data_IF_173087266370
#
_entry.id   IF_173087266370
#
_cell.length_a   1.000
_cell.length_b   1.000
_cell.length_c   1.000
_cell.angle_alpha   90.00
_cell.angle_beta   90.00
_cell.angle_gamma   90.00
#
_symmetry.space_group_name_H-M   'P 1'
#
loop_
_entity.id
_entity.type
_entity.pdbx_description
1 polymer ?
#
# COMPACT_ATOMS: atom_id res chain seq x y z
N UNK A 1 -30.27 -80.01 -19.48
CA UNK A 1 -30.02 -78.90 -20.12
C UNK A 1 -30.54 -78.16 -18.89
N UNK A 2 -29.81 -77.46 -18.29
CA UNK A 2 -29.80 -76.43 -17.31
C UNK A 2 -29.04 -74.92 -18.05
N UNK A 3 -30.12 -73.98 -18.62
CA UNK A 3 -29.66 -72.76 -19.00
C UNK A 3 -29.39 -71.71 -17.86
N UNK A 4 -28.43 -71.01 -17.65
CA UNK A 4 -27.89 -69.97 -17.11
C UNK A 4 -28.01 -69.01 -17.49
N UNK A 5 -28.66 -67.76 -16.61
CA UNK A 5 -28.75 -66.10 -17.19
C UNK A 5 -27.42 -65.67 -17.46
N UNK A 6 -26.96 -64.87 -18.16
CA UNK A 6 -25.64 -63.97 -17.87
C UNK A 6 -25.86 -62.79 -17.39
N UNK A 7 -25.79 -62.32 -16.29
CA UNK A 7 -25.73 -60.97 -15.94
C UNK A 7 -24.67 -60.23 -16.05
N UNK A 8 -24.82 -59.21 -17.07
CA UNK A 8 -24.05 -57.83 -17.34
C UNK A 8 -24.07 -57.29 -16.41
N UNK A 9 -23.25 -56.70 -16.05
CA UNK A 9 -22.95 -56.18 -14.77
C UNK A 9 -22.54 -54.28 -15.43
N UNK A 10 -23.43 -53.37 -15.37
CA UNK A 10 -23.29 -52.10 -15.81
C UNK A 10 -22.33 -51.22 -14.86
N UNK A 11 -21.61 -51.18 -14.91
CA UNK A 11 -20.51 -50.16 -14.37
C UNK A 11 -20.60 -48.70 -14.51
N UNK A 12 -21.87 -48.02 -13.86
CA UNK A 12 -21.73 -47.11 -13.48
C UNK A 12 -20.78 -45.62 -13.42
N UNK A 13 -19.75 -45.19 -14.67
CA UNK A 13 -18.62 -44.54 -14.21
C UNK A 13 -19.39 -43.05 -13.53
N UNK A 14 -19.21 -42.59 -12.57
CA UNK A 14 -19.32 -41.29 -11.62
C UNK A 14 -18.18 -40.38 -12.45
N UNK A 15 -18.41 -39.33 -12.94
CA UNK A 15 -17.73 -37.99 -13.48
C UNK A 15 -18.05 -37.60 -12.57
N UNK A 16 -16.77 -37.64 -11.61
CA UNK A 16 -16.81 -36.08 -11.00
C UNK A 16 -16.41 -34.79 -11.51
N UNK A 17 -17.61 -33.92 -11.74
CA UNK A 17 -17.09 -32.42 -11.55
C UNK A 17 -16.43 -32.35 -11.04
N UNK A 18 -14.83 -31.55 -10.98
CA UNK A 18 -14.51 -30.75 -10.45
C UNK A 18 -15.19 -29.62 -10.53
N UNK A 19 -15.42 -28.83 -9.07
CA UNK A 19 -16.08 -27.61 -9.33
C UNK A 19 -15.41 -26.61 -9.47
N UNK A 20 -15.06 -25.73 -10.67
CA UNK A 20 -14.40 -25.04 -10.74
C UNK A 20 -14.48 -23.93 -9.98
N UNK A 21 -13.25 -23.91 -9.19
CA UNK A 21 -12.92 -22.43 -8.33
C UNK A 21 -13.68 -20.96 -8.85
N UNK A 22 -14.20 -20.48 -8.36
CA UNK A 22 -14.24 -19.26 -8.68
C UNK A 22 -12.72 -18.69 -8.62
N UNK A 23 -12.94 -17.43 -9.19
CA UNK A 23 -11.27 -17.09 -9.21
C UNK A 23 -11.95 -16.04 -7.96
N UNK A 24 -10.56 -15.78 -6.71
CA UNK A 24 -10.65 -14.90 -6.18
C UNK A 24 -11.12 -13.37 -6.25
N UNK A 25 -12.54 -12.71 -5.56
CA UNK A 25 -12.54 -11.28 -6.20
C UNK A 25 -11.30 -10.28 -5.71
N UNK A 26 -11.62 -9.68 -7.01
CA UNK A 26 -10.23 -8.71 -7.13
C UNK A 26 -9.87 -7.43 -6.15
N UNK A 27 -8.64 -7.37 -5.39
CA UNK A 27 -8.66 -6.24 -4.41
C UNK A 27 -7.44 -5.35 -5.21
N UNK A 28 -8.05 -4.09 -4.60
CA UNK A 28 -6.85 -2.71 -5.31
C UNK A 28 -5.98 -2.56 -4.34
N UNK A 29 -4.82 -2.90 -4.26
CA UNK A 29 -3.92 -2.45 -3.51
C UNK A 29 -3.54 -1.21 -3.78
N UNK A 30 -3.31 -0.34 -3.02
CA UNK A 30 -3.18 1.48 -3.29
C UNK A 30 -1.66 1.84 -2.65
N UNK A 31 -1.16 0.59 -2.05
CA UNK A 31 -0.09 1.68 -1.39
C UNK A 31 1.06 -0.04 -1.34
N UNK A 32 1.44 -0.88 -3.02
CA UNK A 32 2.25 -1.35 -3.14
C UNK A 32 3.75 -1.31 -3.58
N UNK A 33 5.12 -1.93 -2.83
CA UNK A 33 6.24 -1.43 -3.05
C UNK A 33 6.86 -2.38 -4.14
N UNK A 34 8.07 -2.07 -4.93
CA UNK A 34 8.65 -2.85 -5.58
C UNK A 34 9.93 -1.85 -5.25
N UNK A 35 10.70 -3.03 -4.27
CA UNK A 35 11.92 -2.81 -3.82
C UNK A 35 13.07 -3.48 -4.00
N UNK A 36 14.41 -2.77 -3.99
CA UNK A 36 15.25 -4.38 -3.88
C UNK A 36 15.09 -5.07 -2.76
N UNK A 37 15.76 -5.97 -2.34
CA UNK A 37 15.52 -6.98 -0.90
C UNK A 37 16.42 -6.31 0.34
N UNK A 38 17.55 -5.62 -0.16
CA UNK A 38 18.50 -4.49 1.17
C UNK A 38 17.85 -3.09 1.15
N UNK A 39 16.39 -2.56 0.90
CA UNK A 39 16.27 -1.32 0.38
C UNK A 39 16.07 -0.88 2.59
N UNK A 40 15.52 -2.12 3.32
CA UNK A 40 15.37 -0.97 4.74
C UNK A 40 16.38 -2.12 5.31
N UNK A 41 17.80 -2.44 4.88
CA UNK A 41 18.35 -2.88 5.92
C UNK A 41 19.18 -4.66 5.18
N UNK A 42 20.21 -5.26 5.69
CA UNK A 42 20.40 -5.99 5.04
C UNK A 42 19.24 -7.40 4.58
N UNK A 43 19.85 -7.60 3.44
CA UNK A 43 18.54 -8.69 3.38
C UNK A 43 17.88 -9.97 4.20
N UNK A 44 16.99 -10.27 4.16
CA UNK A 44 16.54 -11.18 5.84
C UNK A 44 16.19 -10.40 6.39
N UNK A 45 15.81 -8.94 6.82
CA UNK A 45 15.46 -7.67 7.90
C UNK A 45 13.91 -8.48 7.98
N UNK A 46 13.95 -8.32 9.46
CA UNK A 46 12.47 -8.17 10.00
C UNK A 46 11.68 -7.62 10.24
N UNK A 47 10.45 -7.78 10.71
CA UNK A 47 9.09 -6.78 10.83
C UNK A 47 8.09 -7.24 11.79
N UNK A 48 7.39 -6.93 12.74
CA UNK A 48 6.76 -7.56 13.71
C UNK A 48 5.22 -7.24 12.54
N UNK A 49 4.42 -8.25 12.61
CA UNK A 49 2.84 -7.92 12.42
C UNK A 49 1.84 -8.60 13.24
N UNK A 50 1.37 -8.05 14.48
CA UNK A 50 1.74 -6.59 14.31
C UNK A 50 2.77 -6.33 15.82
N UNK A 51 3.53 -5.32 16.01
CA UNK A 51 4.21 -4.79 17.12
C UNK A 51 3.05 -5.03 17.95
N UNK A 52 4.04 -5.65 19.43
CA UNK A 52 2.87 -5.23 20.68
C UNK A 52 3.48 -3.86 21.11
N UNK A 53 4.13 -3.68 22.48
CA UNK A 53 4.54 -2.52 22.50
C UNK A 53 5.84 -2.47 21.95
N UNK A 54 5.84 -1.11 21.60
CA UNK A 54 6.46 -0.40 20.61
C UNK A 54 8.19 -0.48 21.06
N UNK A 55 9.23 -0.67 20.39
CA UNK A 55 10.33 -0.66 21.05
C UNK A 55 11.63 0.45 21.76
N UNK A 56 11.42 0.43 22.66
CA UNK A 56 12.15 1.83 23.46
C UNK A 56 13.46 1.85 22.93
N UNK A 57 14.09 2.78 22.81
CA UNK A 57 15.12 3.58 23.01
C UNK A 57 15.59 4.29 24.32
N UNK A 58 17.12 3.50 24.52
CA UNK A 58 17.70 4.37 25.94
C UNK A 58 18.95 5.39 24.88
N UNK A 59 18.48 6.76 25.26
CA UNK A 59 19.27 7.49 24.77
C UNK A 59 20.96 7.53 25.33
N UNK A 60 21.44 6.41 26.37
CA UNK A 60 22.85 6.23 26.65
C UNK A 60 23.72 5.02 25.71
N UNK A 61 22.68 4.34 25.13
CA UNK A 61 23.30 3.23 23.98
C UNK A 61 23.46 3.62 22.83
N UNK A 62 24.37 2.88 22.11
CA UNK A 62 24.64 3.21 20.65
C UNK A 62 22.70 3.19 19.73
N UNK A 63 22.60 3.55 18.95
CA UNK A 63 21.59 4.02 18.05
C UNK A 63 21.30 2.53 17.05
N UNK A 64 22.32 1.84 16.82
CA UNK A 64 22.40 0.61 16.50
C UNK A 64 21.62 -1.05 17.19
N UNK A 65 22.19 -0.68 18.48
CA UNK A 65 20.96 -1.39 19.42
C UNK A 65 19.58 -1.42 19.52
N UNK A 66 19.15 -0.02 19.02
CA UNK A 66 17.95 0.18 19.06
C UNK A 66 17.32 -0.53 17.72
N UNK A 67 17.55 -0.16 16.35
CA UNK A 67 18.06 -0.53 15.10
C UNK A 67 17.55 -1.91 15.23
N UNK A 68 18.77 -2.71 15.75
CA UNK A 68 18.63 -4.51 16.02
C UNK A 68 17.39 -4.94 16.10
N UNK A 69 16.76 -4.41 17.41
CA UNK A 69 15.54 -4.32 18.07
C UNK A 69 14.59 -4.44 17.31
N UNK A 70 14.42 -3.42 16.47
CA UNK A 70 13.74 -3.30 15.74
C UNK A 70 13.21 -3.79 14.16
N UNK A 71 14.45 -4.27 13.30
CA UNK A 71 14.37 -4.27 12.20
C UNK A 71 15.09 -6.03 12.02
N UNK A 72 15.84 -6.57 13.15
CA UNK A 72 17.15 -7.28 12.75
C UNK A 72 16.22 -8.89 13.52
N UNK A 73 15.88 -8.41 14.52
CA UNK A 73 15.64 -9.14 15.47
C UNK A 73 14.75 -8.69 16.27
N UNK A 74 13.89 -8.22 15.72
CA UNK A 74 12.24 -7.51 17.09
C UNK A 74 11.90 -8.19 17.53
N UNK A 75 11.45 -8.09 18.99
CA UNK A 75 10.75 -9.23 19.91
C UNK A 75 9.27 -9.06 19.59
N UNK A 76 8.80 -10.26 19.22
CA UNK A 76 7.66 -10.32 18.67
C UNK A 76 7.48 -11.92 18.17
N UNK A 77 6.35 -12.98 18.63
CA UNK A 77 5.94 -13.91 18.17
C UNK A 77 5.90 -14.58 17.04
N UNK A 78 5.51 -13.57 15.78
CA UNK A 78 5.79 -13.86 14.43
C UNK A 78 6.52 -12.72 13.67
N UNK A 79 7.72 -12.59 13.76
CA UNK A 79 7.94 -11.65 12.64
C UNK A 79 8.35 -11.92 11.33
N UNK A 80 7.86 -11.11 10.00
CA UNK A 80 7.49 -11.50 8.86
C UNK A 80 9.35 -11.46 8.95
N UNK A 81 9.59 -12.39 7.47
CA UNK A 81 11.48 -12.01 7.37
C UNK A 81 11.46 -11.36 5.81
N UNK A 82 11.98 -10.78 5.21
CA UNK A 82 12.18 -10.10 4.05
C UNK A 82 12.98 -11.64 3.34
N UNK A 83 12.96 -11.50 2.09
CA UNK A 83 13.52 -12.46 1.26
C UNK A 83 14.88 -12.19 0.48
N UNK A 84 15.92 -12.94 1.03
CA UNK A 84 17.39 -12.98 0.87
C UNK A 84 17.94 -12.08 -0.30
N UNK A 85 17.20 -11.82 -1.58
CA UNK A 85 17.67 -11.57 -2.73
C UNK A 85 16.29 -10.62 -3.69
N UNK A 86 16.58 -9.48 -4.51
CA UNK A 86 15.85 -9.00 -5.22
C UNK A 86 14.81 -10.05 -6.26
N UNK A 87 15.72 -11.04 -6.72
CA UNK A 87 14.76 -11.98 -7.70
C UNK A 87 13.75 -13.03 -6.47
N UNK A 88 14.23 -13.48 -5.62
CA UNK A 88 12.92 -13.84 -4.71
C UNK A 88 12.29 -12.81 -3.66
N UNK A 89 12.24 -11.51 -3.71
CA UNK A 89 11.35 -10.72 -3.34
C UNK A 89 10.66 -10.43 -4.39
N UNK A 90 10.97 -9.95 -6.01
CA UNK A 90 10.05 -9.95 -7.40
C UNK A 90 9.07 -11.01 -7.56
N UNK A 91 9.60 -12.61 -7.20
CA UNK A 91 8.88 -13.78 -7.28
C UNK A 91 7.78 -13.68 -6.34
N UNK A 92 8.44 -13.55 -4.99
CA UNK A 92 7.10 -13.42 -3.70
C UNK A 92 6.03 -12.37 -4.05
N UNK A 93 6.59 -11.36 -4.52
CA UNK A 93 5.08 -10.13 -4.74
C UNK A 93 4.64 -10.78 -6.16
N UNK A 94 4.87 -10.91 -7.05
CA UNK A 94 4.18 -11.60 -8.34
C UNK A 94 3.27 -12.71 -7.90
N UNK A 95 3.73 -13.94 -6.77
CA UNK A 95 2.78 -14.76 -6.08
C UNK A 95 1.66 -14.15 -5.60
N UNK A 96 2.13 -13.06 -4.77
CA UNK A 96 0.84 -12.47 -4.07
C UNK A 96 -0.39 -12.07 -4.92
N UNK A 97 0.23 -11.25 -5.90
CA UNK A 97 -0.09 -10.37 -6.95
C UNK A 97 -1.22 -11.43 -7.68
N UNK A 98 -1.08 -12.77 -7.77
CA UNK A 98 -1.40 -13.72 -8.48
C UNK A 98 -2.46 -14.56 -7.26
N UNK A 99 -2.35 -14.39 -5.99
CA UNK A 99 -2.75 -15.86 -5.00
C UNK A 99 -3.80 -14.65 -4.60
N UNK A 100 -4.20 -13.28 -4.35
CA UNK A 100 -5.36 -12.45 -3.35
C UNK A 100 -6.00 -11.72 -4.75
N UNK A 101 -5.12 -11.86 -6.08
CA UNK A 101 -6.22 -10.98 -7.41
C UNK A 101 -5.85 -9.58 -7.30
N UNK A 102 -4.80 -9.46 -6.75
CA UNK A 102 -4.53 -7.86 -6.66
C UNK A 102 -4.28 -6.93 -7.86
N UNK A 103 -5.05 -5.85 -7.77
CA UNK A 103 -4.51 -4.53 -8.76
C UNK A 103 -3.27 -4.00 -7.66
N UNK A 104 -1.83 -3.76 -8.11
CA UNK A 104 -1.09 -3.35 -7.27
C UNK A 104 -1.27 -1.89 -8.18
N UNK A 105 -0.94 -1.31 -7.21
CA UNK A 105 -0.07 0.50 -7.38
C UNK A 105 1.16 0.74 -7.15
N UNK A 106 1.91 0.16 -7.81
CA UNK A 106 3.09 -0.24 -7.20
C UNK A 106 4.42 1.05 -7.62
N UNK A 107 5.46 1.00 -6.26
CA UNK A 107 5.66 2.43 -6.34
C UNK A 107 7.25 1.95 -5.81
N UNK A 108 8.03 3.20 -6.24
CA UNK A 108 9.88 2.38 -5.81
C UNK A 108 10.74 3.02 -7.00
N UNK A 109 12.24 2.03 -6.89
CA UNK A 109 12.77 2.31 -8.00
C UNK A 109 12.69 2.15 -9.14
N UNK A 110 12.52 3.10 -10.52
CA UNK A 110 12.00 2.64 -11.52
C UNK A 110 11.96 1.26 -12.12
N UNK A 111 13.26 0.79 -12.21
CA UNK A 111 14.00 -0.11 -13.12
C UNK A 111 13.30 -1.62 -11.95
N UNK A 112 12.46 -1.77 -10.67
CA UNK A 112 12.13 -2.93 -9.81
C UNK A 112 10.42 -1.99 -10.26
N UNK A 113 10.16 -1.31 -10.39
CA UNK A 113 8.80 -1.17 -10.88
C UNK A 113 8.42 -1.88 -12.09
N UNK A 114 9.70 -1.06 -12.89
CA UNK A 114 9.44 -2.18 -14.19
C UNK A 114 9.62 -3.38 -14.87
N UNK A 115 10.47 -4.10 -13.79
CA UNK A 115 10.49 -5.10 -13.45
C UNK A 115 9.00 -6.34 -12.97
N UNK A 116 8.47 -5.81 -12.14
CA UNK A 116 7.28 -6.55 -11.90
C UNK A 116 6.06 -5.79 -12.55
N UNK A 117 5.95 -4.94 -13.26
CA UNK A 117 5.39 -4.44 -14.68
C UNK A 117 5.39 -5.69 -15.68
N UNK A 118 6.40 -5.60 -16.47
CA UNK A 118 6.99 -6.71 -17.23
C UNK A 118 6.36 -8.44 -16.96
N UNK A 119 6.47 -8.53 -15.74
CA UNK A 119 6.39 -9.65 -15.05
C UNK A 119 4.58 -9.86 -14.96
N UNK A 120 3.45 -8.86 -13.93
CA UNK A 120 2.14 -8.93 -14.27
C UNK A 120 1.52 -8.00 -14.77
N UNK A 121 1.58 -7.36 -16.14
CA UNK A 121 1.51 -6.24 -17.09
C UNK A 121 -0.41 -5.97 -16.38
N UNK A 122 -1.05 -6.57 -16.46
CA UNK A 122 -2.56 -6.60 -16.23
C UNK A 122 -2.73 -6.69 -14.73
N UNK A 123 -2.41 -6.68 -13.84
CA UNK A 123 -2.37 -6.47 -12.91
C UNK A 123 -1.47 -5.40 -11.92
N UNK A 124 -0.70 -4.80 -12.20
CA UNK A 124 0.49 -3.66 -12.04
C UNK A 124 0.17 -2.36 -12.30
N UNK A 125 -0.33 -1.37 -11.67
CA UNK A 125 -0.40 -0.09 -11.90
C UNK A 125 1.17 0.73 -11.75
N UNK A 126 1.79 1.46 -12.47
CA UNK A 126 3.49 1.85 -12.12
C UNK A 126 3.44 2.87 -11.56
N UNK A 127 3.66 3.26 -10.64
CA UNK A 127 4.06 4.36 -9.98
C UNK A 127 5.69 4.86 -9.79
N UNK A 128 5.82 6.05 -9.10
CA UNK A 128 7.13 6.19 -8.93
C UNK A 128 7.37 6.90 -7.23
N UNK A 129 8.66 6.53 -6.80
CA UNK A 129 8.48 6.78 -5.38
C UNK A 129 9.63 7.96 -5.38
N UNK A 130 9.42 9.13 -4.47
CA UNK A 130 10.35 9.87 -4.48
C UNK A 130 10.12 11.06 -3.56
N UNK A 131 10.99 11.46 -3.02
CA UNK A 131 11.57 12.16 -2.18
C UNK A 131 12.30 12.60 -0.92
N UNK A 132 12.77 11.79 -1.01
CA UNK A 132 14.48 11.52 0.55
C UNK A 132 15.54 11.14 0.15
N UNK A 133 15.34 11.85 -1.62
CA UNK A 133 16.85 11.90 -2.42
C UNK A 133 17.02 12.47 -4.03
N UNK A 134 17.69 12.91 -4.65
CA UNK A 134 17.51 13.73 -5.93
C UNK A 134 16.02 13.55 -6.16
N UNK A 135 15.34 14.60 -6.26
CA UNK A 135 14.35 14.97 -7.04
C UNK A 135 14.46 14.65 -8.78
N UNK A 136 13.67 13.80 -9.26
CA UNK A 136 13.56 13.33 -10.45
C UNK A 136 13.09 15.03 -11.61
N UNK A 137 13.60 14.84 -12.30
CA UNK A 137 13.06 16.17 -13.27
C UNK A 137 11.41 15.87 -14.22
N UNK A 138 10.92 17.12 -14.36
CA UNK A 138 9.86 16.97 -14.88
C UNK A 138 9.58 16.52 -16.27
N UNK A 139 10.53 16.86 -16.84
CA UNK A 139 11.03 16.49 -18.31
C UNK A 139 10.80 14.67 -17.97
N UNK A 140 11.47 14.24 -17.46
CA UNK A 140 11.82 12.95 -16.87
C UNK A 140 10.24 12.04 -17.11
N UNK A 141 9.74 12.79 -15.96
CA UNK A 141 8.19 12.45 -15.34
C UNK A 141 7.21 12.17 -16.73
N UNK A 142 7.86 13.44 -17.57
CA UNK A 142 6.53 13.24 -18.29
C UNK A 142 7.09 12.11 -19.59
N UNK A 143 8.54 11.65 -19.56
CA UNK A 143 8.62 10.42 -20.41
C UNK A 143 8.30 9.76 -19.93
N UNK A 144 8.11 9.27 -18.59
CA UNK A 144 7.82 7.91 -18.59
C UNK A 144 6.37 7.79 -18.35
N UNK A 145 5.72 8.90 -17.98
CA UNK A 145 4.03 8.90 -18.39
C UNK A 145 3.75 8.60 -19.92
N UNK A 146 4.46 9.08 -20.93
CA UNK A 146 3.91 8.84 -21.64
C UNK A 146 4.54 7.29 -22.44
N UNK A 147 5.49 6.69 -22.12
CA UNK A 147 5.91 5.44 -21.97
C UNK A 147 4.84 4.23 -21.35
N UNK A 148 3.79 4.81 -20.43
CA UNK A 148 3.33 4.29 -19.97
C UNK A 148 3.34 3.53 -18.51
N UNK A 149 4.37 3.99 -17.97
CA UNK A 149 5.40 3.52 -17.33
C UNK A 149 4.93 4.64 -15.90
N UNK A 150 4.45 5.66 -15.30
CA UNK A 150 4.17 6.49 -14.59
C UNK A 150 2.78 7.10 -15.09
N UNK A 151 1.70 6.09 -13.75
CA UNK A 151 0.02 6.13 -13.90
C UNK A 151 0.21 6.96 -12.28
N UNK A 152 0.57 6.75 -11.43
CA UNK A 152 0.54 7.59 -10.10
C UNK A 152 1.70 7.91 -9.53
N UNK A 153 1.99 9.38 -9.26
CA UNK A 153 3.15 9.80 -8.90
C UNK A 153 2.73 9.65 -6.85
N UNK A 154 3.97 8.87 -6.77
CA UNK A 154 4.07 8.47 -5.60
C UNK A 154 4.60 6.78 -5.28
N UNK A 155 5.33 7.06 -3.97
CA UNK A 155 4.44 7.53 -3.14
C UNK A 155 5.80 8.66 -2.99
N UNK A 156 5.09 9.63 -2.10
CA UNK A 156 6.24 11.34 -2.16
C UNK A 156 6.23 11.17 -0.35
N UNK A 157 7.69 11.02 -0.79
CA UNK A 157 7.94 10.75 0.49
C UNK A 157 8.89 12.25 1.20
N UNK A 158 8.62 13.57 1.04
CA UNK A 158 9.30 14.41 1.25
C UNK A 158 9.45 15.02 2.50
N UNK A 159 8.78 14.39 3.72
CA UNK A 159 9.66 14.45 4.87
C UNK A 159 10.00 14.03 5.42
N UNK A 160 10.91 12.96 4.84
CA UNK A 160 12.28 12.04 5.34
C UNK A 160 13.03 13.13 4.87
N UNK A 161 12.86 13.97 3.62
CA UNK A 161 14.27 15.11 3.83
C UNK A 161 14.10 16.17 4.18
N UNK A 162 12.72 16.30 5.71
CA UNK A 162 12.23 17.61 6.62
C UNK A 162 11.32 18.49 5.54
N UNK A 163 10.97 17.87 4.30
CA UNK A 163 10.48 18.94 3.65
C UNK A 163 8.97 19.13 4.00
N UNK A 164 8.41 20.11 3.97
CA UNK A 164 6.77 20.19 4.26
C UNK A 164 6.29 20.04 3.08
N UNK A 165 4.95 19.61 3.06
CA UNK A 165 4.33 18.85 1.78
C UNK A 165 3.38 20.27 0.78
N UNK A 166 3.74 21.76 1.52
CA UNK A 166 3.26 22.25 0.85
C UNK A 166 4.62 23.39 0.03
N UNK A 167 5.40 22.90 0.26
CA UNK A 167 7.18 23.88 -0.10
C UNK A 167 7.26 24.00 -1.15
N UNK A 168 7.47 25.11 -1.30
CA UNK A 168 7.27 25.77 -3.38
C UNK A 168 8.23 24.72 -4.20
N UNK A 169 9.29 24.02 -3.37
CA UNK A 169 10.02 23.05 -4.08
C UNK A 169 9.17 21.98 -4.64
N UNK A 170 7.77 21.70 -3.90
CA UNK A 170 7.59 20.02 -4.99
C UNK A 170 6.41 20.87 -5.72
N UNK A 171 6.06 22.29 -5.50
CA UNK A 171 4.35 22.62 -6.40
C UNK A 171 5.00 22.53 -7.90
N UNK A 172 5.74 22.49 -9.00
CA UNK A 172 5.98 21.33 -10.33
C UNK A 172 5.38 20.18 -10.18
N UNK A 173 5.64 19.31 -8.92
CA UNK A 173 5.42 18.10 -9.48
C UNK A 173 3.50 18.08 -9.11
N UNK A 174 3.29 18.80 -8.28
CA UNK A 174 1.47 18.75 -8.25
C UNK A 174 0.73 19.73 -9.74
N UNK A 175 1.64 20.55 -9.90
CA UNK A 175 1.35 20.85 -11.23
C UNK A 175 1.07 19.97 -12.44
N UNK A 176 1.93 19.44 -12.60
CA UNK A 176 2.63 18.52 -13.50
C UNK A 176 1.46 17.21 -13.45
N UNK A 177 1.48 16.33 -12.05
CA UNK A 177 0.21 15.73 -11.75
C UNK A 177 -0.97 16.24 -11.93
N UNK A 178 -1.80 17.45 -11.45
CA UNK A 178 -2.97 18.02 -12.13
C UNK A 178 -3.32 18.08 -13.71
N UNK A 179 -2.14 18.73 -14.39
CA UNK A 179 -2.00 18.85 -15.82
C UNK A 179 -2.35 17.69 -16.76
N UNK A 180 -1.58 16.48 -15.94
CA UNK A 180 -1.40 15.00 -16.89
C UNK A 180 -3.02 14.19 -16.01
N UNK A 181 -3.43 14.56 -15.14
CA UNK A 181 -4.37 13.82 -14.13
C UNK A 181 -4.53 12.41 -13.86
N UNK A 182 -2.71 12.81 -13.33
CA UNK A 182 -2.10 11.83 -12.11
C UNK A 182 -2.71 11.99 -10.92
N UNK A 183 -3.02 10.77 -10.12
CA UNK A 183 -3.20 10.23 -8.57
C UNK A 183 -1.87 10.83 -7.92
N UNK A 184 -1.93 11.30 -6.99
CA UNK A 184 -1.05 11.69 -5.89
C UNK A 184 -1.30 10.88 -4.79
N UNK A 185 0.38 10.29 -5.19
CA UNK A 185 0.07 9.29 -3.39
C UNK A 185 1.04 10.01 -2.68
N UNK A 186 0.94 10.79 -1.34
CA UNK A 186 1.75 11.63 -0.92
C UNK A 186 1.67 10.50 1.06
N UNK A 187 3.15 10.56 1.35
CA UNK A 187 3.58 10.00 2.36
C UNK A 187 2.98 11.19 3.65
N UNK A 188 1.76 10.62 4.60
CA UNK A 188 1.66 11.88 5.66
C UNK A 188 0.97 10.75 6.75
N UNK A 189 2.10 10.52 7.81
CA UNK A 189 1.77 9.48 8.32
C UNK A 189 2.91 8.53 9.13
N UNK A 190 3.37 7.60 10.19
CA UNK A 190 4.28 7.10 10.53
C UNK A 190 5.53 6.90 9.87
N UNK A 191 6.51 7.35 9.96
CA UNK A 191 7.73 6.97 9.51
C UNK A 191 8.16 6.00 10.42
N UNK A 192 9.23 4.71 10.40
CA UNK A 192 9.67 3.73 11.18
C UNK A 192 9.91 4.50 12.55
N UNK A 193 9.75 3.90 13.52
CA UNK A 193 10.10 4.91 15.20
C UNK A 193 11.12 4.91 15.41
N UNK A 194 11.82 6.26 15.47
CA UNK A 194 12.75 6.31 15.73
C UNK A 194 13.72 7.57 14.23
N UNK A 195 13.33 6.93 13.61
CA UNK A 195 13.98 7.37 12.03
C UNK A 195 14.71 8.65 12.25
N UNK A 196 14.17 9.81 12.61
CA UNK A 196 15.21 10.86 12.63
C UNK A 196 16.81 10.47 13.54
N UNK A 197 17.02 9.37 14.04
CA UNK A 197 17.64 9.02 14.75
C UNK A 197 18.63 7.62 14.14
N UNK A 198 18.01 7.47 13.17
CA UNK A 198 18.73 6.95 12.09
C UNK A 198 18.46 7.14 10.32
N UNK A 199 19.41 6.81 9.87
CA UNK A 199 18.88 6.42 8.00
C UNK A 199 17.62 8.11 7.95
N UNK A 200 16.92 8.60 8.62
CA UNK A 200 16.34 10.12 8.16
C UNK A 200 16.46 10.98 8.84
N UNK A 201 17.58 11.66 9.08
CA UNK A 201 17.78 13.04 10.01
C UNK A 201 16.96 14.16 9.90
N UNK A 202 16.62 14.26 8.47
CA UNK A 202 15.43 15.26 8.05
C UNK A 202 14.22 14.96 8.41
N UNK A 203 13.68 14.14 8.83
CA UNK A 203 12.06 13.48 9.21
C UNK A 203 12.02 14.21 10.36
N UNK A 204 10.71 14.61 10.18
CA UNK A 204 9.65 15.23 11.44
C UNK A 204 8.31 14.99 11.64
N UNK A 205 7.80 14.52 12.11
CA UNK A 205 6.21 14.33 12.47
C UNK A 205 5.45 15.52 12.14
N UNK A 206 5.94 16.38 12.51
CA UNK A 206 5.24 18.12 12.12
C UNK A 206 4.66 18.13 10.91
N UNK A 207 5.44 17.24 9.87
CA UNK A 207 5.73 17.70 8.30
C UNK A 207 4.15 16.19 7.71
N UNK A 208 3.61 15.61 8.89
CA UNK A 208 2.84 14.30 8.93
C UNK A 208 1.73 15.12 9.14
N UNK A 209 1.31 16.75 9.40
CA UNK A 209 -0.09 17.46 9.55
C UNK A 209 -0.52 17.16 8.28
N UNK A 210 -1.42 16.45 8.51
CA UNK A 210 -2.44 16.67 7.06
C UNK A 210 -3.03 17.81 6.78
N UNK A 211 -3.29 18.75 7.93
CA UNK A 211 -3.89 20.34 7.39
C UNK A 211 -2.71 21.36 6.84
N UNK A 212 -1.46 20.41 6.36
CA UNK A 212 -0.65 20.87 5.76
C UNK A 212 -0.90 20.98 3.97
N UNK A 213 -1.55 19.88 4.06
CA UNK A 213 -1.95 19.89 2.69
C UNK A 213 -3.07 20.75 2.06
N UNK A 214 -3.53 21.90 3.02
CA UNK A 214 -4.76 22.88 2.80
C UNK A 214 -4.36 23.82 1.29
N UNK A 215 -3.49 24.55 1.53
CA UNK A 215 -3.05 25.54 0.47
C UNK A 215 -2.22 24.90 -0.65
N UNK A 216 -1.68 23.64 -0.94
CA UNK A 216 -1.67 23.02 -2.37
C UNK A 216 -3.17 22.76 -2.57
N UNK A 217 -3.75 22.15 -1.89
CA UNK A 217 -5.27 21.80 -2.02
C UNK A 217 -6.20 23.12 -2.75
N UNK A 218 -5.77 23.76 -2.43
CA UNK A 218 -6.29 25.37 -2.63
C UNK A 218 -6.19 25.57 -4.16
N UNK A 219 -4.70 25.57 -4.33
CA UNK A 219 -4.27 25.80 -6.21
C UNK A 219 -4.29 24.94 -6.81
N UNK A 220 -4.10 23.93 -6.20
CA UNK A 220 -4.66 22.38 -7.45
C UNK A 220 -5.82 21.69 -7.32
N UNK A 221 -6.92 22.66 -7.66
CA UNK A 221 -8.64 22.19 -7.09
C UNK A 221 -9.25 20.65 -7.63
N UNK A 222 -8.25 20.36 -9.21
CA UNK A 222 -8.39 19.33 -9.92
C UNK A 222 -7.83 18.16 -9.18
N UNK A 223 -6.45 18.25 -8.12
CA UNK A 223 -5.56 16.87 -8.01
C UNK A 223 -6.36 15.83 -7.84
N UNK A 224 -6.56 15.02 -8.05
CA UNK A 224 -6.97 13.94 -7.29
C UNK A 224 -5.70 13.20 -6.32
N UNK A 225 -5.62 13.01 -4.81
CA UNK A 225 -5.08 12.88 -4.30
C UNK A 225 -5.60 11.98 -2.87
N UNK A 226 -4.80 11.07 -2.46
CA UNK A 226 -4.78 10.20 -1.15
C UNK A 226 -3.83 10.79 -0.58
N UNK A 227 -3.64 10.57 0.87
CA UNK A 227 -3.13 10.67 2.33
C UNK A 227 -2.65 8.54 2.54
N UNK A 228 -1.46 8.78 2.64
CA UNK A 228 -0.76 7.52 2.84
C UNK A 228 -0.98 7.65 4.30
N UNK A 229 -0.94 5.82 5.31
CA UNK A 229 -1.32 5.81 6.58
C UNK A 229 -2.78 6.53 6.73
N UNK A 230 -2.98 6.90 6.13
CA UNK A 230 -4.38 7.49 6.63
C UNK A 230 -4.11 8.80 7.94
N UNK A 231 -2.91 9.27 7.44
CA UNK A 231 -2.45 10.29 8.16
C UNK A 231 -2.16 9.70 10.05
N UNK A 232 -2.38 8.76 10.24
CA UNK A 232 -2.31 8.22 11.53
C UNK A 232 -0.74 8.92 12.18
N UNK A 233 -1.04 9.66 13.74
CA UNK A 233 -2.37 9.19 14.92
C UNK A 233 -2.98 10.77 14.46
N UNK A 234 -2.90 11.75 13.28
CA UNK A 234 -2.97 12.98 13.39
C UNK A 234 -4.65 12.78 12.92
N UNK A 235 -5.45 11.76 13.69
CA UNK A 235 -6.96 11.28 12.89
C UNK A 235 -8.09 12.51 12.67
N UNK A 236 -8.39 13.66 14.15
CA UNK A 236 -9.12 15.16 14.32
C UNK A 236 -8.29 15.93 12.46
N UNK A 237 -6.86 15.85 12.74
CA UNK A 237 -6.67 16.86 11.17
C UNK A 237 -6.89 15.88 10.01
N UNK A 238 -6.73 15.01 9.93
CA UNK A 238 -7.62 14.23 9.04
C UNK A 238 -8.89 13.93 8.43
N UNK A 239 -9.58 13.83 9.83
CA UNK A 239 -11.07 14.36 9.51
C UNK A 239 -11.41 15.71 9.23
N UNK A 240 -10.79 16.79 9.81
CA UNK A 240 -10.62 18.19 9.31
C UNK A 240 -10.37 18.33 7.72
N UNK A 241 -9.43 17.84 7.36
CA UNK A 241 -8.93 17.78 5.87
C UNK A 241 -10.13 17.06 4.75
N UNK A 242 -10.64 15.75 5.48
CA UNK A 242 -11.60 15.16 4.29
C UNK A 242 -12.49 15.55 4.54
N UNK A 243 -13.21 16.40 5.41
CA UNK A 243 -14.25 17.45 5.54
C UNK A 243 -14.08 18.02 4.48
N UNK A 244 -13.10 19.47 4.76
CA UNK A 244 -13.16 20.90 3.73
C UNK A 244 -12.75 20.55 2.61
N UNK A 245 -11.84 19.31 1.87
CA UNK A 245 -11.58 18.74 1.31
C UNK A 245 -12.27 17.51 0.25
N UNK A 246 -13.40 17.30 -0.71
CA UNK A 246 -13.95 16.22 -0.61
C UNK A 246 -13.27 14.91 -1.47
N UNK A 247 -12.31 15.85 -2.54
CA UNK A 247 -11.63 15.09 -3.30
C UNK A 247 -10.09 14.67 -2.83
N UNK A 248 -10.29 14.50 -1.15
CA UNK A 248 -9.11 13.04 -0.59
C UNK A 248 -9.27 12.07 -0.66
N UNK A 249 -8.83 11.14 -0.20
CA UNK A 249 -9.09 9.83 -0.08
C UNK A 249 -7.45 9.55 1.04
N UNK A 250 -7.61 8.32 1.32
CA UNK A 250 -6.32 7.45 2.21
C UNK A 250 -6.28 6.34 2.21
N UNK A 251 -5.09 5.90 2.06
CA UNK A 251 -4.88 4.38 1.95
C UNK A 251 -4.59 3.75 4.04
N UNK A 252 -4.55 2.54 4.11
CA UNK A 252 -4.51 1.96 5.48
C UNK A 252 -3.19 1.64 5.41
N UNK A 253 -1.98 1.86 3.99
CA UNK A 253 -0.74 1.04 4.52
C UNK A 253 -0.02 1.37 6.10
N UNK A 254 0.87 0.18 5.85
CA UNK A 254 1.73 -0.52 7.07
C UNK A 254 0.54 -0.57 8.64
N UNK A 255 0.05 0.77 8.69
CA UNK A 255 -1.03 0.86 10.35
C UNK A 255 -1.97 -0.64 10.23
N UNK A 256 -2.68 -1.68 9.18
CA UNK A 256 -3.28 -2.36 9.29
C UNK A 256 -2.98 -3.20 9.51
N UNK A 257 -1.19 -3.28 9.60
CA UNK A 257 -0.53 -4.75 9.77
C UNK A 257 0.29 -4.99 10.63
N UNK A 258 1.38 -3.50 11.16
CA UNK A 258 2.69 -3.33 11.92
C UNK A 258 1.90 -3.06 13.15
N UNK A 259 1.04 -2.35 13.39
CA UNK A 259 -0.19 -1.68 14.64
C UNK A 259 -0.42 -2.65 15.39
N UNK A 260 -0.44 -2.55 16.45
CA UNK A 260 -1.47 -3.36 17.60
C UNK A 260 -2.75 -2.98 17.08
N UNK A 261 -3.75 -4.33 16.90
CA UNK A 261 -4.70 -3.99 15.86
C UNK A 261 -6.10 -3.71 16.41
N UNK A 262 -5.76 -2.79 17.78
CA UNK A 262 -6.93 -2.55 18.89
C UNK A 262 -6.62 -1.07 18.37
N UNK A 263 -5.94 -0.81 17.76
CA UNK A 263 -5.31 0.80 17.96
C UNK A 263 -5.38 0.99 16.19
N UNK A 264 -5.24 0.14 15.31
CA UNK A 264 -5.65 0.28 13.97
C UNK A 264 -6.89 0.52 13.82
N UNK A 265 -8.26 -0.55 14.13
CA UNK A 265 -9.11 -0.89 14.61
C UNK A 265 -10.34 0.54 14.75
N UNK A 266 -9.28 1.10 16.09
CA UNK A 266 -10.12 2.10 16.51
C UNK A 266 -10.22 3.59 15.66
N UNK A 267 -8.39 3.57 15.12
CA UNK A 267 -8.23 4.65 14.16
C UNK A 267 -9.06 4.58 12.93
N UNK A 268 -9.32 3.19 12.13
CA UNK A 268 -10.22 3.04 10.90
C UNK A 268 -11.63 2.84 11.62
N UNK A 269 -11.74 2.81 12.81
CA UNK A 269 -13.74 3.05 12.95
C UNK A 269 -14.06 4.33 13.60
N UNK A 270 -12.78 5.20 13.61
CA UNK A 270 -13.20 6.48 13.90
C UNK A 270 -13.39 7.41 12.53
N UNK A 271 -12.95 7.43 11.65
CA UNK A 271 -12.92 7.64 10.16
C UNK A 271 -14.01 7.24 9.66
N UNK A 272 -14.05 5.60 9.49
CA UNK A 272 -16.01 5.32 9.15
C UNK A 272 -17.16 6.09 9.73
N UNK A 273 -17.02 6.46 10.82
CA UNK A 273 -17.83 7.05 11.64
C UNK A 273 -18.46 8.11 12.08
N UNK A 274 -17.08 9.08 11.17
CA UNK A 274 -17.44 10.11 10.82
C UNK A 274 -18.07 10.35 9.46
N UNK A 275 -17.61 9.45 8.67
CA UNK A 275 -18.63 9.29 7.30
C UNK A 275 -17.47 9.72 6.02
N UNK A 276 -16.40 9.16 6.61
CA UNK A 276 -15.59 8.95 5.21
C UNK A 276 -15.50 7.09 4.56
N UNK A 277 -15.80 6.66 4.94
CA UNK A 277 -15.77 4.88 4.70
C UNK A 277 -15.62 4.82 3.03
N UNK A 278 -16.58 5.43 2.57
CA UNK A 278 -15.99 5.61 0.71
C UNK A 278 -15.08 6.24 0.16
N UNK A 279 -13.88 6.69 1.23
CA UNK A 279 -13.08 7.49 1.02
C UNK A 279 -11.83 6.54 1.40
N UNK A 280 -11.58 5.83 2.15
CA UNK A 280 -10.75 4.82 2.35
C UNK A 280 -10.64 3.80 1.72
N UNK A 281 -9.12 3.58 1.39
CA UNK A 281 -8.81 2.43 0.54
C UNK A 281 -7.62 1.60 1.00
N UNK A 282 -7.90 0.42 0.79
CA UNK A 282 -6.46 -0.78 1.09
C UNK A 282 -5.45 -0.45 0.21
N UNK A 283 -3.68 -0.03 1.17
CA UNK A 283 -3.11 -0.30 1.09
C UNK A 283 -2.14 -1.26 2.04
N UNK A 284 -1.38 -2.52 1.22
CA UNK A 284 -0.15 -3.46 2.19
C UNK A 284 0.70 -2.21 2.29
N UNK A 285 1.51 -1.80 1.86
CA UNK A 285 2.65 -1.17 2.37
C UNK A 285 3.84 -2.30 2.44
N UNK A 286 3.37 -3.60 2.04
CA UNK A 286 4.39 -4.43 2.33
C UNK A 286 6.13 -4.36 2.14
N UNK A 287 6.65 -2.88 1.45
CA UNK A 287 8.19 -2.80 1.33
C UNK A 287 8.80 -4.70 1.11
N UNK A 288 9.89 -4.43 1.84
CA UNK A 288 10.54 -5.87 1.67
C UNK A 288 9.78 -7.06 1.74
N UNK A 289 9.01 -6.95 2.19
CA UNK A 289 8.18 -8.51 3.36
C UNK A 289 6.64 -9.03 2.64
N UNK A 290 6.83 -9.71 1.70
CA UNK A 290 6.22 -10.04 0.73
C UNK A 290 4.46 -10.28 1.95
N UNK A 291 4.66 -11.62 2.77
CA UNK A 291 3.47 -11.39 4.01
C UNK A 291 3.06 -10.62 4.68
N UNK A 292 3.79 -9.62 4.26
CA UNK A 292 2.90 -8.26 5.10
C UNK A 292 1.38 -8.44 4.44
N UNK A 293 1.22 -8.79 2.66
CA UNK A 293 -0.21 -8.21 2.44
C UNK A 293 -1.10 -9.13 2.73
N UNK A 294 -0.77 -10.69 3.38
CA UNK A 294 -1.64 -11.31 4.09
C UNK A 294 -2.21 -10.99 5.25
N UNK A 295 -1.02 -10.49 6.39
CA UNK A 295 -1.46 -9.73 7.57
C UNK A 295 -2.26 -8.30 7.15
N UNK A 296 -2.10 -7.56 6.07
CA UNK A 296 -2.96 -5.90 5.82
C UNK A 296 -4.01 -6.96 5.39
N UNK A 297 -4.52 -7.48 5.03
CA UNK A 297 -5.69 -7.70 4.43
C UNK A 297 -6.85 -8.74 6.04
N UNK A 298 -5.66 -9.48 6.40
CA UNK A 298 -6.44 -10.25 7.82
C UNK A 298 -6.93 -8.58 8.84
N UNK A 299 -5.69 -7.42 8.72
CA UNK A 299 -6.31 -6.00 9.25
C UNK A 299 -7.89 -5.24 8.76
N UNK A 300 -8.02 -5.44 7.52
CA UNK A 300 -9.55 -5.47 7.25
C UNK A 300 -10.70 -6.36 7.35
N UNK A 301 -10.09 -7.68 6.86
CA UNK A 301 -11.08 -8.57 6.89
C UNK A 301 -11.64 -8.98 8.44
N UNK A 302 -10.46 -8.80 9.78
CA UNK A 302 -10.90 -8.99 10.76
C UNK A 302 -11.66 -7.56 11.86
N UNK A 303 -12.19 -6.37 11.34
CA UNK A 303 -13.10 -5.68 11.32
C UNK A 303 -13.95 -6.29 11.73
N UNK A 304 -14.53 -6.51 12.91
CA UNK A 304 -16.02 -6.40 12.89
C UNK A 304 -17.17 -5.56 12.68
N UNK A 305 -16.95 -4.40 13.40
CA UNK A 305 -17.14 -3.09 13.12
C UNK A 305 -17.64 -2.51 11.36
N UNK A 306 -16.60 -3.37 10.97
CA UNK A 306 -17.39 -2.88 9.30
C UNK A 306 -18.54 -4.02 8.72
N UNK A 307 -19.38 -3.89 7.86
CA UNK A 307 -20.15 -4.58 7.41
C UNK A 307 -19.38 -5.13 5.66
N UNK A 308 -20.03 -6.27 5.12
CA UNK A 308 -18.75 -6.74 4.14
C UNK A 308 -19.31 -5.78 2.99
N UNK A 309 -20.62 -5.00 2.87
CA UNK A 309 -20.22 -3.83 1.81
C UNK A 309 -19.07 -2.99 2.31
N UNK A 310 -19.01 -2.69 3.17
CA UNK A 310 -17.81 -1.71 3.75
C UNK A 310 -16.43 -2.08 3.63
N UNK A 311 -15.97 -3.63 3.56
CA UNK A 311 -14.89 -4.03 3.79
C UNK A 311 -15.02 -4.43 2.43
N UNK A 312 -15.58 -3.88 0.85
CA UNK A 312 -15.64 -4.39 -0.54
C UNK A 312 -15.23 -3.15 -0.70
N UNK A 313 -15.77 -1.81 -0.10
CA UNK A 313 -15.74 -0.56 -0.78
C UNK A 313 -14.44 -0.25 -0.37
N UNK A 314 -13.75 -0.77 0.78
CA UNK A 314 -12.33 -0.20 1.07
C UNK A 314 -11.12 -1.50 0.09
N UNK A 315 -11.36 -2.23 0.21
CA UNK A 315 -10.59 -3.52 -0.90
C UNK A 315 -11.05 -3.43 -2.02
N UNK A 316 -11.55 -2.72 -2.50
CA UNK A 316 -11.79 -2.62 -4.24
C UNK A 316 -12.31 -0.91 -4.80
N UNK A 317 -14.32 -0.96 -4.29
CA UNK A 317 -14.75 -0.11 -4.76
C UNK A 317 -14.60 1.47 -4.58
N UNK A 318 -14.12 1.96 -3.70
CA UNK A 318 -13.09 3.13 -3.15
C UNK A 318 -11.93 3.42 -4.32
N UNK A 319 -11.17 2.55 -4.29
CA UNK A 319 -9.72 2.86 -5.09
C UNK A 319 -10.63 2.62 -6.63
N UNK A 320 -11.37 1.90 -7.27
CA UNK A 320 -11.72 1.44 -8.40
C UNK A 320 -12.00 2.75 -9.20
N UNK A 321 -13.27 3.76 -8.56
CA UNK A 321 -13.82 4.65 -8.35
C UNK A 321 -12.86 6.26 -8.40
N UNK A 322 -11.46 6.13 -7.60
CA UNK A 322 -10.67 7.03 -7.48
C UNK A 322 -9.59 6.96 -8.53
N UNK A 323 -9.27 5.79 -9.22
CA UNK A 323 -8.60 5.47 -10.31
C UNK A 323 -9.23 5.48 -11.38
N UNK A 324 -10.57 5.38 -11.52
CA UNK A 324 -11.57 5.60 -12.53
C UNK A 324 -10.99 4.28 -13.47
N UNK A 325 -11.07 3.08 -12.96
CA UNK A 325 -11.36 1.92 -13.73
C UNK A 325 -12.68 1.81 -14.23
N UNK A 326 -12.84 1.33 -15.53
CA UNK A 326 -13.60 0.24 -15.87
C UNK A 326 -14.49 -0.82 -15.62
N UNK A 327 -15.19 -1.69 -15.60
CA UNK A 327 -15.97 -2.87 -15.31
C UNK A 327 -15.04 -4.18 -15.24
N UNK A 328 -14.04 -3.63 -16.11
CA UNK A 328 -12.96 -4.82 -16.58
C UNK A 328 -11.89 -4.53 -15.48
N UNK A 329 -11.77 -3.39 -14.87
CA UNK A 329 -10.30 -3.17 -13.88
C UNK A 329 -9.15 -2.40 -14.88
N UNK A 330 -9.52 -1.98 -16.32
CA UNK A 330 -8.87 -1.15 -16.92
C UNK A 330 -8.85 0.60 -16.68
N UNK A 331 -8.23 1.37 -16.85
CA UNK A 331 -8.78 2.81 -16.88
C UNK A 331 -9.22 2.97 -17.91
N UNK A 332 -10.53 4.08 -17.70
CA UNK A 332 -11.85 4.18 -18.82
C UNK A 332 -10.43 5.19 -19.44
N UNK A 333 -10.72 5.02 -20.75
CA UNK A 333 -9.65 6.27 -21.85
C UNK A 333 -10.74 7.24 -21.97
N UNK A 334 -10.36 8.18 -21.69
CA UNK A 334 -11.25 9.95 -21.35
C UNK A 334 -10.50 10.16 -23.15
#
# INVERSE_FOLDING_TARGET
>A
MQLLPLLAAVAAQATTSQAVQAAPVPIIDMHFHAMGADALGPPGSKICAPYGPWPRRDPAKAIDEYVKRFTIAPDCARPLTGPPTDKALLRANVENIRRYNLIAVASGPSHHVEALYRTAPSQVIPALSFGDGPLPSIIELRQLHAKGLLKVLGELTFQYAGIAPDDPRIEPYYALAEELDLPVAIHIGPGPPGISYFGGPGYRMRHSDPLALEEMLMRHPKLRIYVMHAGWPMGDAMIALMYAHPQVYVDTGVIDYAFPRAEFHAYLKRLVDAGFGDRIMFGSDQMVWPDAVAAALEGIESAEFLTAAQKRDILYNNAARFLRLGKDGKAETQ
#
